data_IF_544009635574
#
_entry.id   IF_544009635574
#
_cell.length_a   1.000
_cell.length_b   1.000
_cell.length_c   1.000
_cell.angle_alpha   90.00
_cell.angle_beta   90.00
_cell.angle_gamma   90.00
#
_symmetry.space_group_name_H-M   'P 1'
#
loop_
_entity.id
_entity.type
_entity.pdbx_description
1 polymer ?
#
# COMPACT_ATOMS: atom_id res chain seq x y z
N UNK A 1 1.28 -75.67 -31.41
CA UNK A 1 0.67 -74.43 -31.69
C UNK A 1 1.35 -73.41 -30.92
N UNK A 2 2.10 -71.81 -30.89
CA UNK A 2 3.03 -71.36 -29.98
C UNK A 2 2.42 -70.64 -28.86
N UNK A 3 2.81 -70.41 -27.99
CA UNK A 3 3.34 -69.38 -27.43
C UNK A 3 4.79 -68.54 -27.26
N UNK A 4 5.51 -67.75 -27.83
CA UNK A 4 6.77 -67.79 -27.46
C UNK A 4 6.99 -66.74 -26.56
N UNK A 5 6.96 -67.16 -25.15
CA UNK A 5 6.51 -66.45 -23.43
C UNK A 5 7.71 -66.43 -22.98
N UNK A 6 9.11 -67.47 -23.08
CA UNK A 6 9.59 -67.29 -22.15
C UNK A 6 11.18 -66.89 -21.75
N UNK A 7 11.86 -66.04 -23.06
CA UNK A 7 13.29 -65.70 -23.07
C UNK A 7 13.61 -64.22 -23.11
N UNK A 8 12.65 -63.43 -22.23
CA UNK A 8 13.13 -62.41 -21.48
C UNK A 8 12.82 -62.18 -20.11
N UNK A 9 13.68 -62.99 -19.31
CA UNK A 9 13.90 -63.38 -18.08
C UNK A 9 15.49 -62.97 -17.63
N UNK A 10 16.33 -62.08 -17.99
CA UNK A 10 17.02 -61.95 -17.81
C UNK A 10 17.70 -60.45 -17.86
N UNK A 11 18.12 -59.65 -16.85
CA UNK A 11 18.85 -58.56 -16.68
C UNK A 11 18.21 -57.29 -16.90
N UNK A 12 17.94 -56.46 -16.48
CA UNK A 12 18.67 -55.46 -14.66
C UNK A 12 17.40 -55.26 -14.69
N UNK A 13 17.07 -55.67 -12.81
CA UNK A 13 16.22 -55.33 -11.65
C UNK A 13 15.80 -53.49 -11.90
N UNK A 14 14.76 -53.16 -11.85
CA UNK A 14 14.79 -52.08 -11.41
C UNK A 14 15.38 -51.17 -10.31
N UNK A 15 15.82 -50.24 -10.86
CA UNK A 15 16.59 -49.52 -9.03
C UNK A 15 15.39 -49.21 -8.34
N UNK A 16 15.85 -49.40 -6.40
CA UNK A 16 15.03 -49.14 -5.65
C UNK A 16 15.09 -47.82 -5.71
N UNK A 17 13.75 -47.23 -5.61
CA UNK A 17 13.08 -45.85 -5.18
C UNK A 17 12.57 -45.05 -6.27
N UNK A 18 11.72 -45.25 -6.82
CA UNK A 18 10.37 -44.66 -6.92
C UNK A 18 9.67 -44.11 -5.79
N UNK A 19 10.31 -43.84 -5.01
CA UNK A 19 9.75 -42.45 -3.93
C UNK A 19 9.16 -41.22 -5.26
N UNK A 20 7.83 -41.53 -4.82
CA UNK A 20 7.06 -40.13 -4.98
C UNK A 20 7.83 -39.11 -4.63
N UNK A 21 8.49 -38.32 -5.44
CA UNK A 21 9.12 -37.12 -4.76
C UNK A 21 7.64 -36.46 -5.64
N UNK A 22 7.01 -36.09 -3.84
CA UNK A 22 5.88 -35.06 -4.07
C UNK A 22 6.28 -33.67 -4.94
N UNK A 23 5.92 -33.88 -6.31
CA UNK A 23 5.74 -32.84 -7.12
C UNK A 23 5.00 -31.44 -6.05
N UNK A 24 5.99 -30.68 -6.02
CA UNK A 24 5.03 -29.39 -5.11
C UNK A 24 4.21 -28.68 -5.99
N UNK A 25 2.88 -28.86 -5.78
CA UNK A 25 1.77 -28.21 -7.05
C UNK A 25 1.72 -26.45 -6.11
N UNK A 26 3.42 -26.33 -7.00
CA UNK A 26 3.11 -24.88 -7.04
C UNK A 26 4.07 -24.28 -7.95
N UNK A 27 3.34 -24.76 -9.00
CA UNK A 27 3.45 -24.19 -10.62
C UNK A 27 2.52 -23.20 -11.07
N UNK A 28 2.09 -22.15 -10.16
CA UNK A 28 2.04 -20.63 -10.28
C UNK A 28 2.75 -19.84 -10.82
N UNK A 29 2.93 -19.59 -12.13
CA UNK A 29 3.97 -19.16 -12.76
C UNK A 29 5.06 -18.09 -11.80
N UNK A 30 6.13 -18.45 -11.93
CA UNK A 30 7.23 -17.53 -11.52
C UNK A 30 7.52 -16.34 -11.04
N UNK A 31 6.74 -15.40 -12.87
CA UNK A 31 6.51 -14.17 -12.66
C UNK A 31 5.31 -13.27 -11.81
N UNK A 32 4.30 -14.51 -11.39
CA UNK A 32 3.27 -14.46 -10.75
C UNK A 32 4.36 -13.79 -9.08
N UNK A 33 5.41 -13.64 -8.82
CA UNK A 33 6.17 -13.63 -7.98
C UNK A 33 6.83 -12.08 -7.74
N UNK A 34 6.79 -11.46 -8.70
CA UNK A 34 7.51 -10.41 -8.87
C UNK A 34 6.17 -9.42 -9.16
N UNK A 35 6.99 -8.18 -8.37
CA UNK A 35 6.32 -6.86 -8.45
C UNK A 35 5.59 -6.48 -9.84
N UNK A 36 5.00 -5.36 -10.17
CA UNK A 36 4.69 -5.00 -11.35
C UNK A 36 6.33 -4.11 -11.91
N UNK A 37 6.75 -2.93 -10.87
CA UNK A 37 7.50 -2.91 -10.79
C UNK A 37 9.09 -3.78 -11.23
N UNK A 38 9.31 -4.91 -10.69
CA UNK A 38 10.34 -6.04 -10.59
C UNK A 38 9.88 -6.58 -12.11
N UNK A 39 8.77 -6.95 -12.47
CA UNK A 39 8.53 -7.07 -14.12
C UNK A 39 9.24 -6.38 -15.57
N UNK A 40 8.75 -5.16 -15.07
CA UNK A 40 9.22 -4.47 -15.81
C UNK A 40 10.60 -4.33 -16.08
N UNK A 41 11.53 -4.33 -14.86
CA UNK A 41 12.90 -4.30 -15.06
C UNK A 41 13.12 -5.57 -15.51
N UNK A 42 12.64 -6.86 -14.97
CA UNK A 42 12.95 -8.08 -15.37
C UNK A 42 12.67 -8.26 -17.75
N UNK A 43 12.35 -7.29 -17.75
CA UNK A 43 11.10 -7.25 -19.69
C UNK A 43 12.13 -6.74 -20.00
N UNK A 44 12.84 -5.59 -19.71
CA UNK A 44 13.84 -4.49 -20.47
C UNK A 44 15.09 -4.98 -20.18
N UNK A 45 15.37 -5.98 -19.12
CA UNK A 45 17.06 -6.79 -18.93
C UNK A 45 16.96 -7.63 -19.95
N UNK A 46 15.58 -8.43 -20.21
CA UNK A 46 15.67 -9.53 -21.38
C UNK A 46 15.83 -9.02 -22.80
N UNK A 47 14.89 -8.54 -22.98
CA UNK A 47 15.13 -7.67 -23.78
C UNK A 47 16.49 -6.86 -24.78
N UNK A 48 17.42 -7.16 -23.52
CA UNK A 48 18.87 -7.22 -24.14
C UNK A 48 19.81 -5.41 -23.79
N UNK A 49 18.38 -4.97 -22.93
CA UNK A 49 19.34 -3.19 -22.67
C UNK A 49 20.11 -3.56 -21.52
N UNK A 50 20.93 -2.07 -21.41
CA UNK A 50 22.11 -2.02 -20.73
C UNK A 50 21.28 -1.12 -18.94
N UNK A 51 22.44 -2.01 -18.01
CA UNK A 51 21.66 -1.35 -17.08
C UNK A 51 21.64 0.58 -16.64
N UNK A 52 21.97 1.26 -17.86
CA UNK A 52 22.12 2.81 -17.86
C UNK A 52 20.89 3.08 -18.62
N UNK A 53 20.94 2.26 -19.98
CA UNK A 53 19.22 2.12 -20.45
C UNK A 53 17.94 1.69 -20.09
N UNK A 54 17.80 0.94 -18.75
CA UNK A 54 16.91 0.73 -17.93
C UNK A 54 16.55 1.63 -17.15
N UNK A 55 18.01 2.38 -16.84
CA UNK A 55 18.15 3.43 -15.38
C UNK A 55 17.23 4.47 -16.38
N UNK A 56 17.81 5.10 -17.80
CA UNK A 56 16.95 6.04 -17.89
C UNK A 56 15.54 5.59 -18.72
N UNK A 57 15.29 4.78 -19.22
CA UNK A 57 13.76 4.31 -19.49
C UNK A 57 12.56 4.54 -17.96
N UNK A 58 13.25 3.99 -17.07
CA UNK A 58 12.50 3.78 -15.87
C UNK A 58 12.81 4.71 -14.76
N UNK A 59 13.39 5.57 -15.21
CA UNK A 59 13.34 6.76 -14.93
C UNK A 59 14.48 6.76 -13.07
N UNK A 60 15.60 6.06 -13.14
CA UNK A 60 15.67 5.87 -11.48
C UNK A 60 17.17 5.68 -11.58
N UNK A 61 18.13 5.18 -10.39
CA UNK A 61 19.45 4.82 -10.72
C UNK A 61 19.82 3.59 -11.12
N UNK A 62 21.11 3.36 -12.02
CA UNK A 62 22.04 2.37 -12.35
C UNK A 62 22.22 1.56 -11.38
N UNK A 63 22.47 1.91 -10.48
CA UNK A 63 22.61 0.68 -9.10
C UNK A 63 20.91 0.33 -8.33
N UNK A 64 20.63 1.28 -8.80
CA UNK A 64 18.70 0.64 -8.28
C UNK A 64 18.10 -0.62 -9.31
N UNK A 65 18.52 -0.39 -10.90
CA UNK A 65 18.31 -1.22 -11.79
C UNK A 65 19.29 -2.62 -11.08
N UNK A 66 20.61 -2.31 -11.19
CA UNK A 66 21.14 -3.44 -10.25
C UNK A 66 20.63 -4.52 -9.10
N UNK A 67 19.92 -3.35 -7.89
CA UNK A 67 19.38 -4.00 -7.01
C UNK A 67 18.25 -4.64 -7.38
N UNK A 68 17.22 -4.18 -8.32
CA UNK A 68 15.98 -4.90 -8.78
C UNK A 68 16.37 -6.17 -9.22
N UNK A 69 17.71 -6.32 -10.06
CA UNK A 69 17.82 -7.27 -10.75
C UNK A 69 18.20 -8.64 -9.80
N UNK A 70 19.20 -8.08 -8.54
CA UNK A 70 19.30 -8.70 -7.82
C UNK A 70 18.48 -9.94 -6.77
N UNK A 71 17.55 -9.19 -6.38
CA UNK A 71 16.23 -9.21 -5.49
C UNK A 71 15.43 -9.91 -6.59
N UNK A 72 14.68 -9.99 -8.10
CA UNK A 72 14.78 -10.39 -8.85
C UNK A 72 14.86 -11.99 -9.37
N UNK A 73 16.51 -12.26 -8.92
CA UNK A 73 17.00 -13.50 -9.16
C UNK A 73 17.15 -14.19 -7.88
N UNK A 74 16.82 -13.45 -6.89
CA UNK A 74 16.49 -14.25 -5.83
C UNK A 74 15.40 -14.44 -5.09
N UNK A 75 14.45 -13.89 -5.80
CA UNK A 75 12.65 -14.51 -5.98
C UNK A 75 12.46 -15.35 -6.72
N UNK A 76 13.10 -15.67 -7.89
CA UNK A 76 12.84 -16.12 -9.25
C UNK A 76 13.68 -17.34 -9.09
N UNK A 77 14.58 -17.54 -7.64
CA UNK A 77 16.11 -18.59 -7.35
C UNK A 77 16.30 -18.85 -8.83
N UNK A 78 16.75 -18.11 -9.51
CA UNK A 78 17.76 -18.02 -10.93
C UNK A 78 18.84 -17.47 -10.28
N UNK A 79 20.07 -17.75 -11.38
CA UNK A 79 21.13 -17.37 -10.45
C UNK A 79 21.83 -16.04 -12.60
N UNK A 80 21.47 -15.91 -13.38
CA UNK A 80 22.08 -15.59 -14.08
C UNK A 80 20.72 -14.84 -15.30
N UNK A 81 20.86 -13.93 -16.01
CA UNK A 81 20.41 -13.03 -17.28
C UNK A 81 19.87 -14.20 -18.23
N UNK A 82 20.27 -15.37 -18.07
CA UNK A 82 20.05 -16.63 -19.34
C UNK A 82 18.63 -17.27 -19.24
N UNK A 83 19.03 -17.36 -17.67
CA UNK A 83 17.61 -18.21 -16.89
C UNK A 83 16.22 -17.27 -16.57
N UNK A 84 16.81 -16.00 -16.80
CA UNK A 84 15.58 -14.88 -17.28
C UNK A 84 14.95 -15.05 -18.35
N UNK A 85 15.61 -14.70 -19.16
CA UNK A 85 15.43 -14.87 -20.67
C UNK A 85 14.35 -16.60 -20.97
N UNK A 86 15.15 -17.33 -20.47
CA UNK A 86 14.84 -18.47 -20.74
C UNK A 86 13.26 -18.91 -19.55
N UNK A 87 13.08 -18.29 -19.05
CA UNK A 87 11.54 -18.00 -17.66
C UNK A 87 10.77 -17.20 -18.34
N UNK A 88 11.19 -16.03 -19.24
CA UNK A 88 10.46 -15.03 -20.54
C UNK A 88 10.12 -15.46 -21.32
N UNK A 89 10.64 -16.21 -21.81
CA UNK A 89 10.05 -16.96 -23.38
C UNK A 89 9.48 -18.30 -23.07
N UNK A 90 9.15 -19.14 -21.99
CA UNK A 90 8.62 -20.22 -21.58
C UNK A 90 7.28 -20.07 -21.52
N UNK A 91 6.45 -18.70 -21.23
CA UNK A 91 5.07 -18.49 -21.24
C UNK A 91 4.46 -19.51 -22.39
N UNK A 92 3.67 -20.33 -22.54
CA UNK A 92 2.97 -21.20 -23.23
C UNK A 92 2.15 -19.97 -24.07
N UNK A 93 2.25 -19.87 -25.26
CA UNK A 93 1.36 -18.66 -25.51
C UNK A 93 -0.22 -18.95 -26.86
N UNK A 94 -0.54 -20.32 -25.83
CA UNK A 94 -1.96 -21.17 -26.62
C UNK A 94 -2.58 -20.85 -25.89
N UNK A 95 -3.35 -20.03 -25.47
CA UNK A 95 -4.77 -20.30 -25.62
C UNK A 95 -5.54 -18.48 -25.23
N UNK A 96 -6.11 -18.05 -26.65
CA UNK A 96 -6.03 -16.70 -26.93
C UNK A 96 -8.07 -17.01 -26.71
N UNK A 97 -8.58 -17.91 -26.65
CA UNK A 97 -10.05 -18.32 -26.64
C UNK A 97 -10.80 -18.62 -26.02
N UNK A 98 -10.52 -18.53 -24.52
CA UNK A 98 -11.48 -19.32 -23.05
C UNK A 98 -11.49 -17.58 -22.78
N UNK A 99 -12.57 -17.73 -22.39
CA UNK A 99 -13.50 -16.79 -21.21
C UNK A 99 -12.58 -16.93 -20.02
N UNK A 100 -11.55 -16.77 -19.73
CA UNK A 100 -11.26 -16.80 -18.12
C UNK A 100 -11.39 -15.30 -17.21
N UNK A 101 -13.06 -16.04 -17.10
CA UNK A 101 -13.13 -14.52 -16.15
C UNK A 101 -12.28 -14.55 -14.83
N UNK A 102 -11.50 -13.88 -14.96
CA UNK A 102 -10.74 -13.65 -13.78
C UNK A 102 -11.23 -12.82 -12.57
N UNK A 103 -11.12 -13.40 -11.78
CA UNK A 103 -11.98 -12.85 -10.80
C UNK A 103 -10.86 -11.38 -10.38
N UNK A 104 -10.64 -10.67 -11.18
CA UNK A 104 -9.92 -9.64 -10.58
C UNK A 104 -10.06 -9.27 -9.53
N UNK A 105 -9.71 -9.54 -7.82
CA UNK A 105 -9.54 -8.78 -6.93
C UNK A 105 -9.04 -7.45 -7.09
N UNK A 106 -9.46 -6.29 -6.62
CA UNK A 106 -8.92 -5.19 -6.88
C UNK A 106 -7.26 -4.82 -6.36
N UNK A 107 -6.39 -4.60 -7.16
CA UNK A 107 -5.56 -4.80 -6.20
C UNK A 107 -5.15 -4.05 -5.12
N UNK A 108 -4.99 -4.75 -3.77
CA UNK A 108 -4.55 -3.96 -2.80
C UNK A 108 -4.37 -2.45 -2.81
N UNK A 109 -5.08 -1.49 -2.47
CA UNK A 109 -5.21 0.06 -2.39
C UNK A 109 -3.66 0.36 -1.94
N UNK A 110 -2.78 1.07 -2.69
CA UNK A 110 -1.72 1.41 -2.98
C UNK A 110 -1.84 2.24 -1.56
N UNK A 111 -0.44 1.30 0.01
CA UNK A 111 -0.55 1.96 1.30
C UNK A 111 -0.30 3.81 1.15
N UNK A 112 0.48 3.81 -0.07
CA UNK A 112 1.22 5.72 -0.11
C UNK A 112 -0.01 6.28 -1.10
N UNK A 113 -0.82 6.85 -1.02
CA UNK A 113 -1.55 7.95 -1.65
C UNK A 113 -1.01 9.15 -2.13
N UNK A 114 0.16 9.33 -2.11
CA UNK A 114 1.32 10.05 -3.08
C UNK A 114 1.42 11.44 -2.31
N UNK A 115 0.94 12.50 -3.15
CA UNK A 115 0.34 13.77 -2.77
C UNK A 115 -1.05 14.20 -1.88
N UNK A 116 -2.06 13.08 -1.69
CA UNK A 116 -3.39 13.30 -1.49
C UNK A 116 -3.02 13.10 0.16
N UNK A 117 -3.48 14.01 1.14
CA UNK A 117 -3.49 14.24 2.64
C UNK A 117 -3.76 12.87 3.18
N UNK A 118 -3.36 12.11 3.94
CA UNK A 118 -4.24 10.94 4.51
C UNK A 118 -5.46 11.99 5.73
N UNK A 119 -6.63 10.88 5.57
CA UNK A 119 -7.40 11.50 6.44
C UNK A 119 -7.69 10.57 7.38
N UNK A 120 -8.71 10.50 8.32
CA UNK A 120 -9.19 10.01 9.29
C UNK A 120 -9.06 8.67 9.60
N UNK A 121 -9.65 8.58 8.49
CA UNK A 121 -9.89 7.43 7.63
C UNK A 121 -8.74 6.29 7.51
N UNK A 122 -7.48 6.80 7.27
CA UNK A 122 -6.13 6.20 7.09
C UNK A 122 -5.68 6.70 8.08
N UNK A 123 -5.87 6.74 9.52
CA UNK A 123 -5.39 6.56 10.44
C UNK A 123 -4.10 5.37 10.44
N UNK A 124 -4.73 4.51 10.47
CA UNK A 124 -4.25 2.84 10.66
C UNK A 124 -2.78 3.00 9.64
N UNK A 125 -2.56 3.76 9.03
CA UNK A 125 -1.74 3.98 8.18
C UNK A 125 -0.58 5.00 8.33
N UNK A 126 -0.80 5.82 9.26
CA UNK A 126 -0.51 7.27 9.46
C UNK A 126 0.86 6.67 10.63
N UNK A 127 2.26 6.48 10.36
CA UNK A 127 2.86 6.75 11.66
C UNK A 127 4.07 7.29 11.66
N UNK A 128 5.25 7.38 12.71
CA UNK A 128 6.43 8.17 12.78
C UNK A 128 6.67 9.71 13.36
N UNK A 129 5.11 9.76 13.66
CA UNK A 129 4.65 11.34 14.41
C UNK A 129 3.80 11.27 15.90
N UNK A 130 3.88 10.66 16.01
CA UNK A 130 3.51 9.57 17.59
C UNK A 130 4.04 11.74 18.77
N UNK A 131 5.27 11.35 18.10
CA UNK A 131 5.34 12.56 19.57
C UNK A 131 4.78 13.70 19.26
N UNK A 132 4.70 13.98 17.76
CA UNK A 132 4.07 15.45 17.28
C UNK A 132 2.91 15.47 18.12
N UNK A 133 2.23 14.47 17.52
CA UNK A 133 0.93 14.59 17.85
C UNK A 133 0.29 14.23 19.66
N UNK A 134 1.24 13.38 20.38
CA UNK A 134 0.93 13.69 21.62
C UNK A 134 1.78 15.01 22.71
N UNK A 135 2.17 15.75 21.33
CA UNK A 135 2.76 17.21 21.98
C UNK A 135 1.43 18.10 21.56
N UNK A 136 0.92 17.99 20.52
CA UNK A 136 -0.47 18.98 20.39
C UNK A 136 -1.54 18.43 21.23
N UNK A 137 -1.83 17.19 21.60
CA UNK A 137 -2.88 16.79 22.47
C UNK A 137 -2.49 17.74 24.17
N UNK A 138 -1.36 17.28 24.36
CA UNK A 138 -1.30 18.37 25.29
C UNK A 138 -1.12 19.54 25.65
N UNK A 139 -0.86 19.89 24.70
CA UNK A 139 -1.34 21.67 24.30
C UNK A 139 -2.57 21.75 23.99
N UNK A 140 -3.42 21.31 23.51
CA UNK A 140 -4.20 21.12 23.65
C UNK A 140 -5.34 21.24 24.79
N UNK A 141 -4.92 20.37 25.70
CA UNK A 141 -5.21 20.40 26.99
C UNK A 141 -5.28 21.80 28.16
N UNK A 142 -4.12 22.20 27.46
CA UNK A 142 -3.60 23.40 28.47
C UNK A 142 -4.48 24.97 27.91
N UNK A 143 -4.08 24.92 26.28
CA UNK A 143 -4.47 26.06 25.49
C UNK A 143 -5.60 25.56 24.56
N UNK A 144 -6.71 26.41 24.33
CA UNK A 144 -7.61 26.02 23.37
C UNK A 144 -7.29 26.39 21.72
N UNK A 145 -5.99 26.71 21.56
CA UNK A 145 -5.51 27.44 20.51
C UNK A 145 -4.31 26.53 19.75
N UNK A 146 -3.68 26.06 18.88
CA UNK A 146 -2.55 25.61 18.31
C UNK A 146 -2.40 26.30 16.49
N UNK A 147 -1.59 26.63 16.78
CA UNK A 147 -1.01 27.02 15.55
C UNK A 147 0.10 26.04 14.78
N UNK A 148 -0.43 25.20 13.27
CA UNK A 148 0.75 24.53 12.99
C UNK A 148 1.53 25.04 11.72
N UNK A 149 2.70 25.12 11.87
CA UNK A 149 3.51 25.86 10.77
C UNK A 149 4.41 24.87 9.78
N UNK A 150 4.67 24.85 8.78
CA UNK A 150 5.73 23.81 7.80
C UNK A 150 5.83 23.92 6.62
N UNK A 151 6.61 23.94 5.67
CA UNK A 151 6.63 23.70 4.57
C UNK A 151 5.41 23.15 4.01
N UNK A 152 5.40 23.72 2.45
CA UNK A 152 4.06 23.29 1.92
C UNK A 152 4.58 21.32 1.41
N UNK A 153 3.28 20.40 1.43
CA UNK A 153 3.51 19.08 1.20
C UNK A 153 4.53 18.58 2.74
N UNK A 154 4.92 19.26 3.71
CA UNK A 154 5.48 18.36 4.82
C UNK A 154 4.11 17.32 5.73
N UNK A 155 3.26 17.18 4.98
CA UNK A 155 2.43 16.80 5.57
C UNK A 155 1.12 16.95 6.70
N UNK A 156 1.06 18.63 7.17
CA UNK A 156 0.37 18.97 8.22
C UNK A 156 -1.04 18.81 7.78
N UNK A 157 -1.93 18.87 6.52
CA UNK A 157 -3.08 18.62 6.98
C UNK A 157 -3.34 16.95 7.36
N UNK A 158 -2.33 16.00 6.71
CA UNK A 158 -2.33 14.63 7.12
C UNK A 158 -1.87 14.23 8.87
N UNK A 159 -1.00 14.91 9.18
CA UNK A 159 -0.93 15.43 10.75
C UNK A 159 -1.97 15.73 11.21
N UNK A 160 -2.82 16.39 11.14
CA UNK A 160 -4.00 17.19 11.90
C UNK A 160 -5.01 15.86 11.57
N UNK A 161 -5.27 15.49 10.41
CA UNK A 161 -6.27 14.74 10.12
C UNK A 161 -6.10 12.88 10.29
N UNK A 162 -5.34 12.41 9.92
CA UNK A 162 -4.92 10.88 10.23
C UNK A 162 -4.27 10.82 11.80
N UNK A 163 -3.68 11.98 12.59
CA UNK A 163 -2.89 11.50 13.42
C UNK A 163 -3.60 12.37 15.07
N UNK A 164 -3.97 13.56 15.01
CA UNK A 164 -4.16 14.37 15.86
C UNK A 164 -6.01 14.25 16.14
N UNK A 165 -6.67 14.22 15.33
CA UNK A 165 -8.46 14.51 15.36
C UNK A 165 -8.60 12.61 16.03
N UNK A 166 -8.19 12.02 15.43
CA UNK A 166 -8.28 10.29 15.66
C UNK A 166 -7.77 10.07 17.05
N UNK A 167 -6.61 10.59 17.27
CA UNK A 167 -5.83 10.82 18.94
C UNK A 167 -7.07 11.33 19.81
N UNK A 168 -7.27 12.67 19.37
CA UNK A 168 -8.46 13.21 20.43
C UNK A 168 -9.33 12.83 20.66
N UNK A 169 -10.13 12.28 19.35
CA UNK A 169 -11.05 11.51 19.63
C UNK A 169 -11.11 10.14 20.46
N UNK A 170 -10.08 9.32 20.74
CA UNK A 170 -9.78 8.41 21.67
C UNK A 170 -9.04 8.49 22.91
N UNK A 171 -8.53 10.01 23.09
CA UNK A 171 -8.16 10.53 24.13
C UNK A 171 -8.97 10.26 25.53
N UNK A 172 -8.41 9.96 26.59
CA UNK A 172 -9.24 9.76 27.57
C UNK A 172 -9.33 11.56 28.82
N UNK A 173 -8.77 12.60 28.04
CA UNK A 173 -8.21 13.48 28.52
C UNK A 173 -9.59 14.40 28.37
N UNK A 174 -10.13 14.18 27.66
CA UNK A 174 -11.93 14.63 26.67
C UNK A 174 -12.62 13.62 27.12
N UNK A 175 -14.30 13.93 27.49
CA UNK A 175 -15.65 13.76 27.39
C UNK A 175 -15.86 12.94 26.19
N UNK A 176 -16.85 12.41 26.22
CA UNK A 176 -16.80 11.78 24.36
C UNK A 176 -18.11 13.31 24.25
N UNK A 177 -17.73 13.46 22.94
CA UNK A 177 -18.50 14.13 22.12
C UNK A 177 -18.06 15.54 22.78
N UNK A 178 -16.93 15.77 23.37
CA UNK A 178 -15.86 16.94 23.97
C UNK A 178 -15.59 18.05 22.78
N UNK A 179 -15.38 17.37 21.42
CA UNK A 179 -14.77 17.99 20.15
C UNK A 179 -16.02 18.26 19.11
N UNK A 180 -16.29 19.11 18.88
CA UNK A 180 -17.07 19.74 17.29
C UNK A 180 -16.13 19.92 16.35
N UNK A 181 -15.89 18.88 15.30
CA UNK A 181 -14.97 18.72 14.25
C UNK A 181 -15.83 19.68 13.27
N UNK A 182 -15.14 20.41 12.78
CA UNK A 182 -14.90 21.48 11.52
C UNK A 182 -13.89 21.94 10.61
N UNK A 183 -13.71 21.89 9.10
CA UNK A 183 -12.20 21.84 8.10
C UNK A 183 -12.85 23.28 7.92
N UNK A 184 -12.32 24.56 8.07
CA UNK A 184 -12.91 25.62 7.56
C UNK A 184 -11.18 26.03 6.30
N UNK A 185 -11.51 26.39 5.03
CA UNK A 185 -10.68 27.24 4.14
C UNK A 185 -10.99 28.80 4.01
N UNK A 186 -10.55 29.55 4.80
CA UNK A 186 -10.78 31.11 5.14
C UNK A 186 -11.41 31.69 3.66
N UNK A 187 -10.54 31.23 3.37
CA UNK A 187 -11.00 32.25 1.80
C UNK A 187 -11.40 33.65 1.60
N UNK A 188 -12.04 34.82 1.37
CA UNK A 188 -11.72 36.02 1.03
C UNK A 188 -13.07 36.42 2.18
N UNK A 189 -13.97 35.80 2.61
CA UNK A 189 -14.71 36.04 3.86
C UNK A 189 -14.92 35.05 4.71
N UNK A 190 -13.72 35.07 5.70
CA UNK A 190 -13.20 34.27 6.82
C UNK A 190 -14.65 33.66 7.75
N UNK A 191 -14.98 35.50 8.16
CA UNK A 191 -15.98 35.12 9.49
C UNK A 191 -17.25 34.98 8.65
N UNK A 192 -17.74 35.13 7.57
CA UNK A 192 -18.78 34.47 6.47
C UNK A 192 -19.17 32.96 6.94
N UNK A 193 -18.13 32.26 6.02
CA UNK A 193 -17.70 31.26 6.08
C UNK A 193 -17.36 30.42 7.66
N UNK A 194 -17.31 31.21 8.38
CA UNK A 194 -17.12 30.54 10.00
C UNK A 194 -18.54 30.31 10.45
N UNK A 195 -19.43 31.40 10.15
CA UNK A 195 -20.73 31.44 10.69
C UNK A 195 -21.32 29.96 9.75
N UNK A 196 -21.35 30.09 8.61
CA UNK A 196 -22.21 28.90 7.66
C UNK A 196 -21.35 27.62 8.07
N UNK A 197 -20.08 27.13 9.01
CA UNK A 197 -19.63 25.55 9.19
C UNK A 197 -20.87 25.65 10.33
N UNK A 198 -20.97 26.82 11.70
CA UNK A 198 -21.35 26.11 12.54
C UNK A 198 -23.10 26.54 12.43
N UNK A 199 -23.28 27.18 11.50
CA UNK A 199 -24.88 27.16 11.38
C UNK A 199 -25.90 25.84 10.98
N UNK A 200 -25.11 25.02 10.34
CA UNK A 200 -25.53 23.65 9.82
C UNK A 200 -25.47 22.30 10.88
N UNK A 201 -26.03 22.84 12.14
CA UNK A 201 -25.98 22.10 13.64
C UNK A 201 -27.53 21.57 13.64
N UNK A 202 -28.45 22.47 12.85
CA UNK A 202 -30.03 21.93 13.18
C UNK A 202 -30.38 20.75 13.10
N UNK A 203 -29.74 19.56 12.86
CA UNK A 203 -29.89 18.13 12.76
C UNK A 203 -29.37 17.43 14.70
N UNK A 204 -28.77 17.76 15.44
CA UNK A 204 -28.36 17.72 16.73
C UNK A 204 -28.64 19.02 17.57
N UNK A 205 -29.60 19.40 17.18
CA UNK A 205 -29.84 20.42 17.71
C UNK A 205 -30.08 20.96 19.58
N UNK A 206 -29.99 20.16 20.58
CA UNK A 206 -29.48 20.66 22.00
C UNK A 206 -28.99 20.56 22.79
N UNK A 207 -27.50 19.59 22.22
CA UNK A 207 -26.43 19.61 22.57
C UNK A 207 -25.18 20.86 22.25
N UNK A 208 -25.55 20.74 20.85
CA UNK A 208 -24.83 22.07 20.23
C UNK A 208 -25.03 23.45 20.39
N UNK A 209 -26.26 24.00 20.83
CA UNK A 209 -26.85 25.27 21.20
C UNK A 209 -25.64 25.56 22.34
N UNK A 210 -25.97 24.69 23.38
CA UNK A 210 -25.29 24.48 24.89
C UNK A 210 -23.93 24.75 24.62
N UNK A 211 -23.24 23.91 24.29
CA UNK A 211 -22.14 23.77 24.01
C UNK A 211 -21.21 25.32 23.24
N UNK A 212 -21.84 25.80 22.02
CA UNK A 212 -21.61 26.77 21.93
C UNK A 212 -21.90 28.29 22.63
N UNK A 213 -22.95 28.30 23.29
CA UNK A 213 -23.75 29.09 24.48
C UNK A 213 -22.36 29.48 25.25
N UNK A 214 -21.80 28.03 25.88
CA UNK A 214 -20.90 28.18 27.00
C UNK A 214 -19.40 28.59 26.77
N UNK A 215 -19.05 28.20 25.06
CA UNK A 215 -17.84 28.77 24.44
C UNK A 215 -17.86 30.46 23.57
N UNK A 216 -18.85 30.73 23.75
CA UNK A 216 -18.84 32.38 24.04
C UNK A 216 -18.90 32.85 25.02
N UNK A 217 -19.92 32.29 25.84
CA UNK A 217 -19.70 32.75 27.35
C UNK A 217 -18.42 32.88 28.01
N UNK A 218 -17.65 32.17 27.95
CA UNK A 218 -16.29 32.05 28.78
C UNK A 218 -15.02 33.22 27.90
N UNK A 219 -15.64 33.74 26.98
CA UNK A 219 -14.84 34.23 26.20
C UNK A 219 -15.66 35.89 25.85
N UNK A 220 -16.68 36.53 26.66
CA UNK A 220 -16.96 37.66 26.43
C UNK A 220 -17.02 37.87 28.14
#
# INVERSE_FOLDING_TARGET
MRPVADTLKLMRQEPPGLRLMEQPTDAVEPLARLTERERLVASKSAEGLTYREIADELFIAPNTVRTHLSKIYKKLGIRNKAALIYLLNQTPQDNVNAPVSRIALPPPACPYPGMVPFQSDDAAYFYGREAEIKHMVQHLRQQPFLMLIGPSGSGKSSLVHAGLLPELAQSRYFEADYWLLRTLRPGANPSKRLAEQLETLDGQSEYCAHTIQRLLARHA
#
